data_IF_433834985054
#
_entry.id   IF_433834985054
#
_cell.length_a   1.000
_cell.length_b   1.000
_cell.length_c   1.000
_cell.angle_alpha   90.00
_cell.angle_beta   90.00
_cell.angle_gamma   90.00
#
_symmetry.space_group_name_H-M   'P 1'
#
loop_
_entity.id
_entity.type
_entity.pdbx_description
1 polymer ?
#
# COMPACT_ATOMS: atom_id res chain seq x y z
N UNK A 1 -24.05 7.47 17.08
CA UNK A 1 -23.15 6.53 16.69
C UNK A 1 -23.10 6.66 15.49
N UNK A 2 -22.25 7.23 14.69
CA UNK A 2 -21.33 7.49 13.14
C UNK A 2 -21.70 5.81 12.78
N UNK A 3 -22.48 5.70 11.73
CA UNK A 3 -22.33 3.73 11.18
C UNK A 3 -20.93 3.87 10.93
N UNK A 4 -19.98 3.46 11.26
CA UNK A 4 -18.97 2.62 10.92
C UNK A 4 -19.25 1.59 9.47
N UNK A 5 -18.62 1.83 8.43
CA UNK A 5 -19.49 1.34 7.08
C UNK A 5 -19.03 -0.30 7.41
N UNK A 6 -19.53 -1.31 7.84
CA UNK A 6 -19.72 -2.54 7.78
C UNK A 6 -18.73 -3.59 7.58
N UNK A 7 -17.76 -3.04 6.26
CA UNK A 7 -16.63 -3.90 5.58
C UNK A 7 -15.46 -3.82 6.31
N UNK A 8 -14.62 -5.04 5.66
CA UNK A 8 -13.52 -5.35 5.93
C UNK A 8 -12.75 -5.27 4.93
N UNK A 9 -11.09 -4.91 5.63
CA UNK A 9 -10.25 -5.19 4.30
C UNK A 9 -9.53 -5.99 4.72
N UNK A 10 -9.15 -6.74 3.90
CA UNK A 10 -8.12 -8.20 4.04
C UNK A 10 -6.59 -8.03 3.62
N UNK A 11 -5.90 -7.98 4.06
CA UNK A 11 -4.08 -7.82 3.43
C UNK A 11 -4.09 -9.42 3.73
N UNK A 12 -3.17 -9.59 2.82
CA UNK A 12 -2.41 -10.86 2.63
C UNK A 12 -0.82 -10.93 2.19
N UNK A 13 -0.40 -11.39 3.31
CA UNK A 13 1.60 -11.29 3.07
C UNK A 13 2.20 -12.52 2.23
N UNK A 14 2.26 -12.11 1.42
CA UNK A 14 3.09 -13.15 0.27
C UNK A 14 4.78 -13.18 0.72
N UNK A 15 6.11 -13.61 1.43
CA UNK A 15 6.81 -13.54 1.56
C UNK A 15 7.82 -13.56 0.68
N UNK A 16 7.53 -13.97 -0.61
CA UNK A 16 8.19 -14.73 -1.54
C UNK A 16 8.66 -13.48 -2.68
N UNK A 17 10.38 -13.77 -2.86
CA UNK A 17 11.04 -12.52 -3.69
C UNK A 17 11.68 -13.69 -4.32
N UNK A 18 11.99 -13.60 -6.22
CA UNK A 18 13.05 -14.30 -6.60
C UNK A 18 14.48 -14.03 -6.52
N UNK A 19 14.82 -12.24 -6.10
CA UNK A 19 15.45 -12.00 -5.15
C UNK A 19 14.82 -10.97 -4.55
N UNK A 20 15.68 -10.75 -3.54
CA UNK A 20 15.48 -9.57 -2.91
C UNK A 20 16.51 -7.74 -3.15
N UNK A 21 15.64 -6.82 -3.72
CA UNK A 21 16.54 -5.64 -4.07
C UNK A 21 16.80 -4.88 -3.21
N UNK A 22 18.33 -3.98 -3.29
CA UNK A 22 19.07 -3.55 -2.71
C UNK A 22 18.46 -2.64 -1.43
N UNK A 23 17.28 -1.66 -1.85
CA UNK A 23 16.66 -1.16 -0.98
C UNK A 23 15.43 -1.42 -0.24
N UNK A 24 15.13 -3.02 -0.49
CA UNK A 24 13.91 -2.95 0.39
C UNK A 24 13.55 -4.30 1.77
N UNK A 25 13.15 -3.50 2.43
CA UNK A 25 13.31 -3.77 3.71
C UNK A 25 11.92 -4.75 4.01
N UNK A 26 11.17 -4.81 3.38
CA UNK A 26 9.70 -6.08 3.36
C UNK A 26 10.20 -7.29 3.72
N UNK A 27 9.52 -7.94 5.05
CA UNK A 27 9.36 -9.32 5.25
C UNK A 27 9.38 -10.31 3.97
N UNK A 28 10.56 -10.29 3.14
CA UNK A 28 10.46 -11.29 2.02
C UNK A 28 11.55 -11.30 1.60
N UNK A 29 12.06 -12.71 1.09
CA UNK A 29 12.82 -13.91 0.23
C UNK A 29 12.44 -14.92 -0.37
N UNK A 30 13.97 -15.45 -1.02
CA UNK A 30 13.71 -16.36 -1.91
C UNK A 30 13.03 -17.44 -1.23
N UNK A 31 12.44 -18.11 -2.06
CA UNK A 31 12.08 -19.85 -1.34
C UNK A 31 11.72 -20.74 -2.79
N UNK A 32 11.90 -22.06 -1.85
CA UNK A 32 11.66 -23.64 -3.05
C UNK A 32 10.17 -23.33 -2.82
N UNK A 33 9.95 -24.02 -4.10
CA UNK A 33 8.42 -24.60 -4.03
C UNK A 33 7.98 -25.14 -2.99
N UNK A 34 8.41 -26.27 -2.06
CA UNK A 34 8.12 -26.64 -0.84
C UNK A 34 7.92 -25.44 -0.22
N UNK A 35 8.96 -24.69 0.05
CA UNK A 35 8.28 -23.70 1.04
C UNK A 35 7.30 -22.29 1.20
N UNK A 36 7.25 -22.43 -0.60
CA UNK A 36 5.86 -21.68 -0.45
C UNK A 36 4.66 -22.52 -1.03
N UNK A 37 4.44 -23.94 -0.90
CA UNK A 37 3.61 -24.46 -0.79
C UNK A 37 3.06 -24.74 0.70
N UNK A 38 3.97 -25.44 1.41
CA UNK A 38 4.49 -24.84 2.70
C UNK A 38 3.52 -23.58 3.51
N UNK A 39 3.78 -22.47 3.17
CA UNK A 39 3.22 -21.61 3.49
C UNK A 39 2.17 -20.46 3.28
N UNK A 40 1.70 -21.22 2.00
CA UNK A 40 0.16 -21.02 1.68
C UNK A 40 -0.98 -21.96 1.97
N UNK A 41 -0.35 -23.11 2.15
CA UNK A 41 -1.13 -24.07 3.25
C UNK A 41 -1.34 -23.71 5.04
N UNK A 42 -0.58 -22.64 5.50
CA UNK A 42 -0.39 -22.02 7.02
C UNK A 42 -0.96 -21.19 6.46
N UNK A 43 -1.15 -20.59 5.84
CA UNK A 43 -2.03 -19.24 5.33
C UNK A 43 -3.31 -19.84 5.64
N UNK A 44 -3.80 -20.77 4.40
CA UNK A 44 -4.90 -21.55 4.38
C UNK A 44 -5.92 -21.47 5.57
N UNK A 45 -4.87 -22.06 6.73
CA UNK A 45 -5.21 -23.00 8.18
C UNK A 45 -5.81 -21.43 8.84
N UNK A 46 -4.89 -20.47 8.46
CA UNK A 46 -5.14 -19.15 9.29
C UNK A 46 -6.54 -18.69 8.90
N UNK A 47 -6.68 -18.31 7.55
CA UNK A 47 -7.69 -18.02 6.87
C UNK A 47 -8.95 -18.90 7.52
N UNK A 48 -9.15 -20.05 7.55
CA UNK A 48 -10.03 -20.94 7.76
C UNK A 48 -10.38 -20.53 9.48
N UNK A 49 -9.52 -20.38 10.37
CA UNK A 49 -9.70 -20.19 11.39
C UNK A 49 -10.50 -18.87 12.22
N UNK A 50 -9.37 -17.58 11.26
CA UNK A 50 -10.27 -16.41 11.71
C UNK A 50 -11.40 -16.12 11.08
N UNK A 51 -11.73 -16.92 9.82
CA UNK A 51 -13.23 -16.41 9.21
C UNK A 51 -14.36 -16.92 9.76
N UNK A 52 -14.24 -17.71 10.85
CA UNK A 52 -15.13 -18.29 11.86
C UNK A 52 -15.72 -17.34 12.83
N UNK A 53 -14.76 -16.31 12.84
CA UNK A 53 -14.74 -15.40 14.44
C UNK A 53 -15.18 -13.48 13.64
N UNK A 54 -15.13 -13.48 12.37
CA UNK A 54 -15.89 -12.31 11.59
C UNK A 54 -17.19 -12.32 11.15
N UNK A 55 -18.27 -13.45 11.93
CA UNK A 55 -19.50 -13.15 12.01
C UNK A 55 -19.69 -12.71 10.46
N UNK A 56 -19.83 -13.35 9.34
CA UNK A 56 -19.64 -12.79 7.84
C UNK A 56 -19.56 -11.30 7.57
N UNK A 57 -19.01 -10.44 8.28
CA UNK A 57 -18.61 -9.09 7.61
C UNK A 57 -18.53 -9.22 6.07
N UNK A 58 -18.86 -8.65 5.40
CA UNK A 58 -18.54 -8.28 4.18
C UNK A 58 -17.06 -7.95 3.92
N UNK A 59 -16.17 -8.11 3.31
CA UNK A 59 -14.42 -7.50 2.46
C UNK A 59 -15.11 -7.02 1.27
N UNK A 60 -14.71 -5.79 1.27
CA UNK A 60 -14.80 -4.65 0.91
C UNK A 60 -13.67 -4.16 -0.11
N UNK A 61 -12.33 -4.57 0.30
CA UNK A 61 -11.10 -4.28 -0.61
C UNK A 61 -10.41 -6.03 0.10
N UNK A 62 -9.32 -6.42 -0.40
CA UNK A 62 -8.61 -7.35 -0.69
C UNK A 62 -6.83 -6.90 -1.15
N UNK A 63 -5.96 -6.68 -0.49
CA UNK A 63 -4.96 -6.31 -0.68
C UNK A 63 -3.81 -7.84 -1.07
N UNK A 64 -2.99 -8.77 -1.79
CA UNK A 64 -2.49 -9.36 -1.98
C UNK A 64 -0.66 -8.93 -2.14
N UNK A 65 -0.16 -8.94 -1.09
CA UNK A 65 1.21 -7.76 -1.66
C UNK A 65 2.51 -8.32 -0.66
N UNK A 66 3.10 -7.71 -0.30
CA UNK A 66 4.38 -8.60 0.32
C UNK A 66 5.55 -7.84 -0.16
N UNK A 67 6.18 -9.19 -0.51
CA UNK A 67 7.33 -9.56 -1.76
C UNK A 67 6.90 -9.54 -3.07
N UNK A 68 6.21 -10.54 -3.06
CA UNK A 68 5.73 -10.82 -4.74
C UNK A 68 5.14 -11.67 -5.09
N UNK A 69 3.40 -11.72 -5.06
CA UNK A 69 2.93 -12.49 -5.27
C UNK A 69 2.37 -13.42 -5.89
N UNK A 70 3.33 -12.67 -7.40
CA UNK A 70 3.15 -13.32 -8.83
C UNK A 70 3.63 -14.22 -8.34
N UNK A 71 5.34 -14.20 -7.78
CA UNK A 71 6.20 -15.50 -8.21
C UNK A 71 5.67 -17.35 -7.51
N UNK A 72 4.92 -17.24 -6.88
CA UNK A 72 4.29 -18.92 -6.66
C UNK A 72 3.84 -19.62 -8.03
N UNK A 73 3.70 -20.40 -8.37
CA UNK A 73 3.14 -21.11 -9.54
C UNK A 73 1.75 -21.47 -9.43
N UNK A 74 1.14 -21.37 -10.71
CA UNK A 74 -0.57 -21.10 -10.84
C UNK A 74 -1.04 -21.89 -10.19
N UNK A 75 -0.80 -23.42 -9.71
CA UNK A 75 -1.42 -24.36 -8.72
C UNK A 75 -1.59 -24.04 -7.37
N UNK A 76 -0.38 -23.53 -6.72
CA UNK A 76 -0.42 -22.73 -5.86
C UNK A 76 -1.05 -21.25 -5.35
N UNK A 77 -1.03 -20.70 -6.38
CA UNK A 77 -2.14 -19.59 -5.91
C UNK A 77 -3.32 -19.63 -6.56
N UNK A 78 -3.83 -20.38 -7.16
CA UNK A 78 -4.97 -21.13 -7.54
C UNK A 78 -6.00 -21.59 -6.10
N UNK A 79 -4.84 -22.32 -5.43
CA UNK A 79 -5.35 -22.79 -4.07
C UNK A 79 -5.42 -21.81 -2.71
N UNK A 80 -4.44 -20.84 -3.68
CA UNK A 80 -5.07 -19.63 -2.19
C UNK A 80 -6.17 -18.92 -2.27
N UNK A 81 -6.29 -18.41 -3.60
CA UNK A 81 -7.32 -17.61 -4.44
C UNK A 81 -8.90 -18.33 -3.87
N UNK A 82 -8.94 -19.94 -4.49
CA UNK A 82 -10.21 -20.69 -3.84
C UNK A 82 -10.90 -20.34 -2.37
N UNK A 83 -9.12 -20.76 -1.48
CA UNK A 83 -9.55 -20.35 -0.45
C UNK A 83 -9.89 -19.26 -0.08
N UNK A 84 -9.47 -18.17 -0.02
CA UNK A 84 -9.96 -17.05 -0.11
C UNK A 84 -11.10 -16.82 -0.18
N UNK A 85 -12.05 -17.47 -1.36
CA UNK A 85 -13.44 -17.30 -1.92
C UNK A 85 -14.24 -18.10 -0.94
N UNK A 86 -13.85 -19.10 -0.15
CA UNK A 86 -14.16 -20.20 0.47
C UNK A 86 -14.50 -19.57 1.81
N UNK A 87 -13.80 -18.59 2.41
CA UNK A 87 -14.08 -18.83 3.68
C UNK A 87 -14.28 -17.10 4.18
N UNK A 88 -14.26 -16.19 2.91
CA UNK A 88 -14.44 -14.93 3.30
C UNK A 88 -16.22 -14.63 2.16
N UNK A 89 -16.73 -13.81 2.77
CA UNK A 89 -18.17 -13.02 1.82
C UNK A 89 -17.43 -11.71 1.12
N UNK A 90 -17.27 -11.67 -0.11
CA UNK A 90 -17.26 -10.62 -0.41
C UNK A 90 -18.21 -9.28 -0.96
N UNK A 91 -18.03 -8.25 -0.92
CA UNK A 91 -18.68 -7.24 -1.58
C UNK A 91 -19.69 -7.44 -2.98
N UNK A 92 -20.32 -6.79 -3.49
CA UNK A 92 -20.69 -7.11 -4.87
C UNK A 92 -19.65 -6.36 -5.85
N UNK A 93 -18.92 -5.39 -5.41
CA UNK A 93 -17.73 -4.28 -5.87
C UNK A 93 -16.70 -4.30 -5.08
N UNK A 94 -15.92 -5.55 -4.45
CA UNK A 94 -14.86 -5.36 -3.48
C UNK A 94 -13.79 -5.05 -4.87
N UNK A 95 -12.67 -4.24 -4.04
CA UNK A 95 -11.53 -4.61 -4.59
C UNK A 95 -10.25 -5.70 -4.18
N UNK A 96 -10.06 -6.16 -5.34
CA UNK A 96 -9.03 -7.21 -5.53
C UNK A 96 -7.85 -7.23 -6.07
N UNK A 97 -6.68 -6.62 -4.90
CA UNK A 97 -5.50 -6.05 -5.42
C UNK A 97 -4.27 -7.22 -5.71
N UNK A 98 -3.53 -7.18 -6.11
CA UNK A 98 -2.45 -8.29 -6.11
C UNK A 98 -1.26 -7.49 -6.81
N UNK A 99 -0.40 -7.83 -5.91
CA UNK A 99 1.26 -6.91 -6.59
C UNK A 99 1.79 -7.97 -7.35
N UNK A 100 2.36 -7.67 -8.63
CA UNK A 100 3.51 -8.37 -9.18
C UNK A 100 4.54 -7.98 -9.75
N UNK A 101 6.05 -8.33 -10.01
CA UNK A 101 7.02 -8.02 -10.74
C UNK A 101 7.23 -8.43 -11.62
N UNK A 102 7.82 -7.32 -13.15
CA UNK A 102 7.81 -7.69 -14.41
C UNK A 102 8.49 -9.20 -14.62
N UNK A 103 8.24 -9.73 -15.59
CA UNK A 103 8.54 -11.11 -15.92
C UNK A 103 8.17 -12.47 -14.72
N UNK A 104 7.04 -12.19 -13.81
CA UNK A 104 6.88 -12.90 -12.97
C UNK A 104 5.11 -13.24 -13.64
N UNK A 105 5.22 -12.50 -14.62
CA UNK A 105 3.55 -12.33 -14.66
C UNK A 105 3.40 -13.52 -16.16
N UNK A 106 2.42 -14.53 -16.13
CA UNK A 106 2.00 -15.32 -17.71
C UNK A 106 0.35 -15.21 -17.74
N UNK A 107 0.49 -15.34 -19.07
CA UNK A 107 -1.20 -15.85 -19.72
C UNK A 107 -2.04 -16.26 -18.32
N UNK A 108 -1.85 -17.58 -18.43
CA UNK A 108 -2.19 -18.64 -17.37
C UNK A 108 -2.67 -17.87 -15.92
N UNK A 109 -1.64 -17.30 -15.18
CA UNK A 109 -1.61 -16.96 -14.05
C UNK A 109 -2.39 -15.73 -14.42
N UNK A 110 -1.92 -15.07 -15.05
CA UNK A 110 -3.80 -13.30 -15.12
C UNK A 110 -4.95 -14.13 -15.59
N UNK A 111 -5.26 -15.43 -15.95
CA UNK A 111 -6.78 -16.24 -16.43
C UNK A 111 -6.87 -16.57 -15.80
N UNK A 112 -6.14 -17.28 -14.31
CA UNK A 112 -6.46 -17.36 -12.87
C UNK A 112 -7.05 -16.26 -11.55
N UNK A 113 -5.93 -15.31 -11.96
CA UNK A 113 -6.49 -14.17 -11.24
C UNK A 113 -7.94 -13.92 -11.64
N UNK A 114 -8.13 -13.50 -12.78
CA UNK A 114 -9.63 -12.90 -13.16
C UNK A 114 -10.30 -14.04 -13.01
N UNK A 115 -10.33 -15.25 -13.00
CA UNK A 115 -11.30 -16.54 -12.64
C UNK A 115 -11.66 -16.24 -11.27
N UNK A 116 -10.78 -15.95 -10.33
CA UNK A 116 -10.88 -15.95 -8.74
C UNK A 116 -11.30 -14.18 -8.70
N UNK A 117 -11.66 -13.37 -9.71
CA UNK A 117 -12.34 -12.00 -9.24
C UNK A 117 -10.56 -10.98 -8.85
N UNK A 118 -9.72 -11.50 -8.79
CA UNK A 118 -8.76 -10.07 -8.73
C UNK A 118 -9.05 -9.27 -10.14
N UNK A 119 -9.80 -8.11 -9.58
CA UNK A 119 -9.60 -6.76 -10.84
C UNK A 119 -8.84 -5.67 -10.68
N UNK A 120 -7.79 -5.84 -9.70
CA UNK A 120 -6.57 -4.72 -9.84
C UNK A 120 -5.52 -5.21 -9.93
N UNK A 121 -4.46 -4.83 -10.31
CA UNK A 121 -2.87 -5.50 -10.48
C UNK A 121 -1.95 -4.19 -10.17
N UNK A 122 -0.79 -4.39 -9.20
CA UNK A 122 -0.23 -3.63 -9.32
C UNK A 122 1.62 -3.99 -9.98
N UNK A 123 1.91 -2.85 -10.66
CA UNK A 123 3.28 -3.73 -11.46
C UNK A 123 4.48 -3.26 -10.28
N UNK A 124 5.21 -3.67 -9.72
CA UNK A 124 6.46 -3.09 -9.38
C UNK A 124 7.56 -2.57 -10.65
N UNK A 125 7.47 -1.38 -11.44
CA UNK A 125 8.28 -1.37 -12.49
C UNK A 125 9.54 -0.25 -11.60
N UNK A 126 9.40 0.62 -10.57
CA UNK A 126 10.31 1.68 -10.05
C UNK A 126 11.02 2.53 -11.43
N UNK A 127 11.51 2.05 -12.68
CA UNK A 127 11.87 2.91 -13.33
C UNK A 127 12.00 2.92 -14.45
N UNK A 128 11.29 3.18 -15.87
CA UNK A 128 11.98 2.96 -17.25
C UNK A 128 13.45 2.54 -17.63
N UNK A 129 14.31 3.21 -16.60
CA UNK A 129 15.79 3.42 -17.15
C UNK A 129 16.67 2.20 -16.59
N UNK A 130 16.56 1.25 -17.67
CA UNK A 130 17.55 0.01 -17.03
C UNK A 130 18.75 0.44 -15.72
N UNK A 131 19.38 1.42 -16.38
CA UNK A 131 20.57 1.75 -15.65
C UNK A 131 20.00 2.17 -13.89
N UNK A 132 18.78 2.56 -13.90
CA UNK A 132 17.96 2.64 -12.92
C UNK A 132 18.28 1.57 -11.83
N UNK A 133 17.14 0.63 -12.65
CA UNK A 133 16.77 -1.10 -12.29
C UNK A 133 17.98 -1.39 -11.95
N UNK A 134 19.46 -1.47 -12.53
CA UNK A 134 20.19 -2.57 -12.30
C UNK A 134 20.71 -1.65 -10.66
N UNK A 135 21.00 -0.38 -10.84
CA UNK A 135 21.20 0.64 -9.53
C UNK A 135 20.65 0.07 -7.98
N UNK A 136 19.10 -0.53 -8.54
CA UNK A 136 17.89 -0.71 -6.91
C UNK A 136 18.28 -2.10 -7.53
N UNK A 137 18.89 -3.10 -7.69
CA UNK A 137 18.93 -4.63 -7.62
C UNK A 137 17.99 -5.30 -8.46
N UNK A 138 17.53 -4.28 -9.48
CA UNK A 138 16.06 -5.55 -9.80
C UNK A 138 16.42 -6.54 -11.10
N UNK A 139 15.96 -7.66 -11.10
CA UNK A 139 16.17 -8.01 -11.90
C UNK A 139 15.49 -8.09 -13.25
N UNK A 140 14.53 -7.30 -13.31
CA UNK A 140 13.86 -7.08 -14.69
C UNK A 140 14.61 -5.70 -15.49
N UNK A 141 14.60 -5.56 -16.49
CA UNK A 141 14.36 -4.55 -17.67
C UNK A 141 12.91 -3.84 -18.12
N UNK A 142 13.48 -3.05 -18.75
CA UNK A 142 11.86 -2.04 -19.32
C UNK A 142 10.90 -2.92 -20.42
N UNK A 143 12.27 -3.63 -21.32
CA UNK A 143 11.19 -4.60 -22.20
C UNK A 143 10.12 -5.51 -21.69
N UNK A 144 10.89 -5.85 -20.31
CA UNK A 144 10.01 -7.39 -19.71
C UNK A 144 8.98 -6.55 -18.90
N UNK A 145 8.64 -5.10 -18.71
CA UNK A 145 7.91 -4.13 -18.09
C UNK A 145 6.98 -4.15 -19.19
N UNK A 146 6.90 -4.15 -20.05
CA UNK A 146 6.30 -3.77 -21.51
C UNK A 146 5.45 -4.83 -21.80
N UNK A 147 6.20 -5.67 -21.39
CA UNK A 147 5.31 -6.95 -21.82
C UNK A 147 4.22 -7.77 -20.81
N UNK A 148 4.75 -7.57 -19.54
CA UNK A 148 3.85 -7.68 -18.73
C UNK A 148 2.68 -7.23 -18.42
N UNK A 149 2.93 -5.51 -18.70
CA UNK A 149 1.57 -4.85 -19.09
C UNK A 149 0.77 -5.38 -19.86
N UNK A 150 1.32 -5.54 -21.46
CA UNK A 150 0.47 -5.27 -22.02
C UNK A 150 -0.54 -7.23 -21.92
N UNK A 151 0.39 -8.07 -21.14
CA UNK A 151 -0.19 -9.15 -21.09
C UNK A 151 -1.60 -9.29 -20.19
N UNK A 152 -1.18 -8.17 -19.18
CA UNK A 152 -2.14 -7.60 -18.20
C UNK A 152 -3.53 -7.15 -18.76
N UNK A 153 -3.18 -6.37 -19.44
CA UNK A 153 -4.06 -5.63 -21.07
C UNK A 153 -4.71 -6.40 -21.25
N UNK A 154 -4.30 -7.12 -22.25
CA UNK A 154 -4.82 -8.55 -22.80
C UNK A 154 -5.53 -9.40 -21.81
N UNK A 155 -5.43 -9.28 -20.62
CA UNK A 155 -6.36 -10.37 -19.97
C UNK A 155 -7.24 -9.51 -19.32
N UNK A 156 -7.55 -8.51 -19.58
CA UNK A 156 -8.74 -7.85 -19.42
C UNK A 156 -8.82 -7.07 -18.14
N UNK A 157 -7.33 -6.67 -17.34
CA UNK A 157 -7.26 -5.49 -16.28
C UNK A 157 -7.43 -3.98 -17.10
N UNK A 158 -8.57 -3.34 -16.21
CA UNK A 158 -8.40 -2.48 -16.58
C UNK A 158 -8.37 -1.21 -15.86
N UNK A 159 -8.09 -1.44 -14.58
CA UNK A 159 -7.25 -1.02 -13.10
C UNK A 159 -5.90 -1.37 -13.06
N UNK A 160 -4.86 -0.70 -13.76
CA UNK A 160 -3.49 -1.35 -13.30
C UNK A 160 -2.73 -0.20 -12.53
N UNK A 161 -2.27 -0.15 -11.50
CA UNK A 161 -1.46 0.49 -11.38
C UNK A 161 0.41 -0.31 -11.27
N UNK A 162 0.62 0.92 -11.70
CA UNK A 162 2.30 1.34 -11.92
C UNK A 162 3.31 1.61 -10.52
N UNK A 163 4.12 1.23 -10.02
CA UNK A 163 5.34 1.47 -8.79
C UNK A 163 6.50 2.42 -9.49
N UNK A 164 6.23 3.58 -9.71
CA UNK A 164 7.43 4.29 -9.79
C UNK A 164 8.33 4.88 -8.45
N UNK A 165 9.71 5.13 -8.28
CA UNK A 165 10.18 5.98 -8.07
C UNK A 165 11.45 6.39 -8.33
N UNK A 166 11.45 7.83 -7.31
CA UNK A 166 12.61 9.02 -7.67
C UNK A 166 13.69 8.89 -6.73
N UNK A 167 13.98 9.89 -6.36
CA UNK A 167 15.51 10.12 -5.75
C UNK A 167 16.66 9.12 -5.68
N UNK A 168 16.45 8.18 -7.05
CA UNK A 168 17.79 6.75 -7.05
C UNK A 168 19.25 7.23 -7.04
N UNK A 169 20.07 6.77 -6.50
CA UNK A 169 21.40 7.49 -6.88
C UNK A 169 21.77 7.27 -8.39
N UNK A 170 22.33 8.70 -8.05
CA UNK A 170 22.53 9.13 -9.64
C UNK A 170 21.10 9.64 -10.51
N UNK A 171 20.20 9.46 -10.08
CA UNK A 171 19.10 10.20 -11.25
C UNK A 171 19.24 11.30 -10.95
N UNK A 172 18.71 12.07 -12.40
CA UNK A 172 18.72 14.02 -12.17
C UNK A 172 17.19 14.08 -12.67
N UNK A 173 16.80 15.48 -12.27
CA UNK A 173 15.91 15.67 -12.18
C UNK A 173 15.02 15.32 -13.40
N UNK A 174 15.67 16.09 -14.35
CA UNK A 174 15.41 15.82 -16.14
C UNK A 174 14.77 14.64 -16.75
N UNK A 175 15.48 13.27 -15.84
CA UNK A 175 15.48 11.99 -16.24
C UNK A 175 14.26 11.38 -15.41
N UNK A 176 14.02 11.94 -14.33
CA UNK A 176 12.67 11.59 -13.43
C UNK A 176 12.06 11.73 -14.07
N UNK A 177 11.66 13.45 -14.70
CA UNK A 177 10.52 14.05 -15.39
C UNK A 177 10.13 13.06 -17.09
N UNK A 178 11.22 12.88 -18.03
CA UNK A 178 10.87 11.75 -18.96
C UNK A 178 10.15 10.38 -18.34
N UNK A 179 11.08 9.93 -17.29
CA UNK A 179 11.06 8.46 -16.75
C UNK A 179 8.93 8.71 -16.35
N UNK A 180 8.18 9.92 -16.17
CA UNK A 180 7.26 9.65 -15.03
C UNK A 180 6.32 10.13 -16.47
N UNK A 181 6.85 10.36 -17.65
CA UNK A 181 6.08 10.30 -18.99
C UNK A 181 6.06 9.28 -19.47
N UNK A 182 7.19 8.79 -19.50
CA UNK A 182 7.11 7.68 -20.34
C UNK A 182 6.08 6.37 -20.14
N UNK A 183 5.87 6.82 -18.46
CA UNK A 183 5.11 5.50 -18.14
C UNK A 183 3.76 5.83 -17.92
N UNK A 184 3.36 7.79 -17.89
CA UNK A 184 1.97 8.17 -18.19
C UNK A 184 1.19 8.33 -19.47
N UNK A 185 2.08 8.12 -20.62
CA UNK A 185 1.88 7.37 -22.29
C UNK A 185 1.25 6.41 -21.98
N UNK A 186 1.95 5.28 -21.52
CA UNK A 186 0.87 4.17 -21.34
C UNK A 186 -0.35 3.81 -20.88
N UNK A 187 -1.11 4.96 -20.37
CA UNK A 187 -2.20 5.20 -19.80
C UNK A 187 -2.75 3.98 -18.87
N UNK A 188 -1.55 3.80 -17.49
CA UNK A 188 -1.98 2.91 -16.80
C UNK A 188 -3.38 3.63 -15.56
N UNK A 189 -4.13 2.97 -14.99
CA UNK A 189 -4.83 3.58 -14.17
C UNK A 189 -4.80 4.52 -13.12
N UNK A 190 -3.48 3.98 -12.71
CA UNK A 190 -3.28 4.47 -11.44
C UNK A 190 -1.70 4.19 -11.58
N UNK A 191 -0.94 5.27 -10.63
CA UNK A 191 0.37 5.27 -10.69
C UNK A 191 0.86 5.85 -8.83
N UNK A 192 1.52 4.86 -8.29
CA UNK A 192 2.39 5.32 -7.25
C UNK A 192 3.90 5.98 -7.34
N UNK A 193 4.19 7.10 -7.31
CA UNK A 193 4.95 7.51 -7.14
C UNK A 193 6.20 7.82 -5.84
N UNK A 194 7.11 7.50 -5.35
CA UNK A 194 7.32 7.60 -4.08
C UNK A 194 8.77 7.87 -4.31
N UNK A 195 9.64 8.51 -3.13
CA UNK A 195 11.28 8.78 -3.17
C UNK A 195 11.69 7.55 -2.86
N UNK A 196 12.72 7.26 -2.76
CA UNK A 196 13.97 6.35 -2.29
C UNK A 196 14.06 6.65 -0.89
N UNK A 197 13.62 5.81 -0.18
CA UNK A 197 13.67 5.70 1.42
C UNK A 197 15.17 4.93 2.00
N UNK A 198 15.65 4.85 2.74
CA UNK A 198 16.87 4.15 3.06
C UNK A 198 16.86 3.36 4.11
N UNK A 199 15.91 2.73 4.43
CA UNK A 199 16.17 1.76 5.48
C UNK A 199 16.91 0.95 6.39
N UNK A 200 17.26 1.06 7.27
CA UNK A 200 18.41 0.59 8.33
C UNK A 200 18.19 -0.88 8.05
N UNK A 201 19.41 -1.90 7.95
CA UNK A 201 19.44 -3.25 7.52
C UNK A 201 19.33 -3.79 6.09
N UNK A 202 18.90 -2.74 5.20
CA UNK A 202 18.90 -2.81 3.71
C UNK A 202 20.22 -3.23 3.13
N UNK A 203 20.73 -3.55 1.65
CA UNK A 203 22.01 -3.05 1.33
C UNK A 203 22.02 -1.90 1.31
N UNK A 204 21.63 -1.05 1.03
CA UNK A 204 21.97 0.48 0.52
C UNK A 204 21.78 1.10 1.71
N UNK A 205 21.29 0.53 2.99
CA UNK A 205 21.86 1.69 4.40
C UNK A 205 23.81 1.45 4.59
N UNK A 206 24.26 0.12 3.90
CA UNK A 206 25.87 -0.01 3.95
C UNK A 206 26.67 0.78 3.16
N UNK A 207 26.18 1.10 2.25
CA UNK A 207 26.58 2.06 1.07
C UNK A 207 26.53 3.72 1.05
N UNK A 208 27.61 4.22 0.72
CA UNK A 208 27.94 5.22 0.15
C UNK A 208 26.60 5.38 -0.79
N UNK A 209 25.97 6.32 -0.98
CA UNK A 209 25.32 6.23 -2.28
C UNK A 209 25.09 7.98 -3.05
N UNK A 210 25.24 8.23 -4.41
CA UNK A 210 25.17 9.35 -4.73
C UNK A 210 23.67 9.54 -4.87
N UNK A 211 22.81 10.05 -4.11
CA UNK A 211 21.80 10.71 -4.21
C UNK A 211 21.65 12.46 -4.48
N UNK A 212 20.42 12.43 -5.19
CA UNK A 212 19.99 13.77 -5.21
C UNK A 212 20.34 14.80 -4.06
N UNK A 213 20.56 16.22 -3.98
CA UNK A 213 20.11 16.83 -2.94
C UNK A 213 18.84 17.37 -2.69
N UNK A 214 18.77 17.75 -1.71
CA UNK A 214 17.13 17.75 -1.02
C UNK A 214 16.42 19.26 -1.76
N UNK A 215 16.95 20.09 -2.37
CA UNK A 215 16.24 20.90 -3.42
C UNK A 215 16.20 19.99 -4.82
N UNK A 216 16.39 18.73 -5.27
CA UNK A 216 16.47 18.38 -6.37
C UNK A 216 15.19 17.57 -6.10
N UNK A 217 15.32 16.77 -4.88
CA UNK A 217 14.09 15.47 -4.34
C UNK A 217 12.80 16.37 -4.31
N UNK A 218 13.22 17.39 -3.40
CA UNK A 218 11.57 18.47 -3.32
C UNK A 218 10.85 18.97 -4.73
N UNK A 219 11.79 19.11 -5.40
CA UNK A 219 11.51 19.63 -6.92
C UNK A 219 11.21 18.37 -7.72
N UNK A 220 11.64 16.85 -7.86
CA UNK A 220 10.85 15.67 -8.43
C UNK A 220 9.75 15.46 -7.64
N UNK A 221 9.36 15.75 -6.33
CA UNK A 221 8.50 15.55 -6.22
C UNK A 221 7.06 16.56 -6.49
N UNK A 222 7.64 17.83 -6.48
CA UNK A 222 6.34 18.73 -6.50
C UNK A 222 5.85 18.66 -8.01
N UNK A 223 6.81 18.65 -8.73
CA UNK A 223 6.23 18.52 -10.43
C UNK A 223 5.58 17.04 -10.92
N UNK A 224 5.74 15.97 -9.90
CA UNK A 224 4.86 14.75 -10.02
C UNK A 224 3.10 14.94 -10.66
N UNK A 225 2.90 15.79 -9.59
CA UNK A 225 1.45 16.00 -9.62
C UNK A 225 1.02 17.02 -10.99
N UNK A 226 2.04 18.02 -11.32
CA UNK A 226 2.29 18.99 -12.40
C UNK A 226 1.74 18.20 -13.47
N UNK A 227 2.89 16.71 -13.80
CA UNK A 227 3.06 16.33 -15.32
C UNK A 227 2.06 15.24 -14.93
N UNK A 228 1.59 14.58 -14.21
CA UNK A 228 0.70 13.31 -14.40
C UNK A 228 -0.81 14.50 -14.48
N UNK A 229 -1.20 15.27 -14.21
CA UNK A 229 -2.38 15.98 -14.26
C UNK A 229 -2.61 16.13 -15.84
N UNK A 230 -1.22 16.29 -16.74
CA UNK A 230 -0.93 16.54 -18.66
C UNK A 230 -1.75 15.28 -18.72
N UNK A 231 -1.89 14.12 -18.24
CA UNK A 231 -2.24 12.72 -18.47
C UNK A 231 -3.81 12.62 -17.85
N UNK A 232 -4.33 13.85 -17.29
CA UNK A 232 -5.53 13.34 -16.53
C UNK A 232 -5.62 12.34 -15.34
N UNK A 233 -4.62 12.62 -14.67
CA UNK A 233 -4.19 11.91 -12.59
C UNK A 233 -4.72 13.03 -12.30
N UNK A 234 -5.19 12.32 -10.80
CA UNK A 234 -4.81 13.28 -9.96
C UNK A 234 -4.49 12.96 -8.71
N UNK A 235 -3.53 13.66 -8.07
CA UNK A 235 -3.08 13.24 -6.52
C UNK A 235 -4.56 12.79 -5.77
N UNK A 236 -4.76 11.65 -5.03
CA UNK A 236 -5.79 11.66 -3.81
C UNK A 236 -5.04 11.40 -2.76
N UNK A 237 -3.61 11.41 -2.36
CA UNK A 237 -2.92 10.82 -1.06
C UNK A 237 -1.73 11.56 -1.52
N UNK A 238 -0.52 11.01 -0.56
CA UNK A 238 1.17 11.94 -0.72
C UNK A 238 1.95 11.05 -1.81
N UNK A 239 1.58 9.82 -1.89
CA UNK A 239 2.08 9.33 -3.15
C UNK A 239 1.41 8.64 -3.78
N UNK A 240 0.25 9.01 -3.83
CA UNK A 240 -0.76 8.13 -5.13
C UNK A 240 -1.59 8.95 -6.41
N UNK A 241 -1.61 8.71 -7.32
CA UNK A 241 -2.01 9.82 -8.66
C UNK A 241 -3.04 8.76 -9.19
N UNK A 242 -4.38 8.87 -9.49
CA UNK A 242 -5.47 8.12 -10.22
C UNK A 242 -6.05 8.76 -11.70
N UNK A 243 -6.50 8.17 -12.25
CA UNK A 243 -7.67 8.75 -13.03
C UNK A 243 -8.95 8.76 -12.09
N UNK A 244 -9.66 9.33 -12.22
CA UNK A 244 -10.80 9.35 -11.67
C UNK A 244 -11.44 8.31 -11.49
N UNK A 245 -12.22 7.74 -10.06
CA UNK A 245 -12.56 6.41 -9.82
C UNK A 245 -11.82 5.28 -9.88
N UNK A 246 -10.40 5.39 -10.27
CA UNK A 246 -9.18 4.63 -10.02
C UNK A 246 -8.57 4.41 -8.64
N UNK A 247 -8.87 5.28 -7.78
CA UNK A 247 -8.35 5.37 -6.17
C UNK A 247 -8.17 3.78 -5.80
N UNK A 248 -6.98 3.71 -5.43
CA UNK A 248 -7.02 2.35 -4.18
C UNK A 248 -8.05 2.36 -3.57
N UNK A 249 -8.96 2.05 -3.07
CA UNK A 249 -9.92 1.87 -2.11
C UNK A 249 -8.88 1.02 -0.95
N UNK A 250 -8.22 0.02 -0.76
CA UNK A 250 -7.65 -0.69 0.00
C UNK A 250 -6.64 0.47 0.80
N UNK A 251 -5.68 1.42 0.14
CA UNK A 251 -5.26 2.62 1.00
C UNK A 251 -5.83 3.33 1.17
N UNK A 252 -6.98 3.99 0.56
CA UNK A 252 -7.70 4.80 1.30
C UNK A 252 -8.36 4.46 2.77
N UNK A 253 -8.71 3.23 2.68
CA UNK A 253 -9.44 2.60 4.12
C UNK A 253 -8.27 2.65 5.06
N UNK A 254 -7.16 2.39 4.70
CA UNK A 254 -5.99 2.72 5.58
C UNK A 254 -5.97 3.92 6.50
N UNK A 255 -5.85 5.21 5.95
CA UNK A 255 -6.05 6.29 6.19
C UNK A 255 -7.28 6.92 6.36
N UNK A 256 -8.61 6.14 6.20
CA UNK A 256 -9.85 6.14 6.75
C UNK A 256 -9.59 5.57 7.95
N UNK A 257 -9.08 5.14 8.71
CA UNK A 257 -8.78 3.97 9.61
C UNK A 257 -9.94 3.42 9.46
N UNK A 258 -10.28 2.95 8.37
CA UNK A 258 -11.15 1.41 8.70
C UNK A 258 -10.69 0.16 9.48
N UNK A 259 -11.28 -1.02 9.23
CA UNK A 259 -11.43 -2.27 10.30
C UNK A 259 -10.56 -2.71 8.80
N UNK A 260 -9.03 -3.50 9.00
CA UNK A 260 -8.21 -4.45 8.32
C UNK A 260 -7.79 -5.40 8.74
N UNK A 261 -7.94 -6.61 8.50
CA UNK A 261 -7.31 -7.78 8.86
C UNK A 261 -5.85 -8.16 8.54
N UNK A 262 -4.76 -8.46 8.32
CA UNK A 262 -4.11 -8.83 7.98
C UNK A 262 -3.37 -10.20 8.11
N UNK A 263 -3.58 -11.18 7.38
CA UNK A 263 -3.30 -12.74 7.02
C UNK A 263 -1.97 -12.62 6.83
N UNK A 264 -1.34 -13.66 7.34
CA UNK A 264 -0.09 -14.08 6.84
C UNK A 264 1.31 -13.38 7.46
N UNK A 265 2.76 -14.06 7.47
CA UNK A 265 3.67 -13.65 7.70
C UNK A 265 4.00 -12.10 8.07
N UNK A 266 4.01 -11.42 9.50
CA UNK A 266 4.15 -10.18 9.93
C UNK A 266 3.45 -9.07 9.17
N UNK A 267 1.83 -10.03 9.24
CA UNK A 267 0.94 -8.76 8.72
C UNK A 267 0.43 -7.99 10.01
N UNK A 268 -0.18 -6.78 9.58
CA UNK A 268 -0.83 -6.09 10.79
C UNK A 268 -2.31 -5.99 10.69
N UNK A 269 -3.07 -5.51 12.11
CA UNK A 269 -4.00 -5.90 11.76
C UNK A 269 -4.93 -4.61 12.84
N UNK A 270 -6.19 -3.66 12.86
CA UNK A 270 -6.90 -3.27 13.20
C UNK A 270 -7.99 -3.13 13.31
N UNK A 271 -9.14 -4.11 14.25
CA UNK A 271 -9.72 -4.70 14.23
C UNK A 271 -11.16 -3.70 15.08
N UNK A 272 -11.59 -2.88 15.21
CA UNK A 272 -12.31 -1.50 16.04
C UNK A 272 -10.78 -0.69 16.73
N UNK A 273 -10.94 -1.35 17.80
CA UNK A 273 -9.36 -0.93 18.87
C UNK A 273 -8.48 -1.56 18.68
N UNK A 274 -8.44 -2.77 18.68
CA UNK A 274 -7.87 -3.80 18.59
C UNK A 274 -6.04 -3.70 17.95
N UNK A 275 -5.52 -3.49 18.20
CA UNK A 275 -3.85 -3.51 17.17
C UNK A 275 -3.09 -4.54 17.40
N UNK A 276 -2.70 -5.53 16.47
CA UNK A 276 -2.19 -6.55 16.35
C UNK A 276 -1.07 -6.72 15.29
N UNK A 277 -0.04 -7.49 15.32
CA UNK A 277 0.66 -7.91 14.04
C UNK A 277 0.51 -9.50 14.12
N UNK A 278 0.80 -10.08 13.20
CA UNK A 278 0.87 -11.87 13.14
C UNK A 278 2.66 -11.74 13.34
N UNK A 279 3.02 -12.89 13.83
CA UNK A 279 4.78 -13.31 14.15
C UNK A 279 5.62 -12.46 12.94
N UNK A 280 6.77 -12.62 12.77
CA UNK A 280 7.77 -12.21 11.68
C UNK A 280 8.53 -13.58 11.49
N UNK A 281 7.78 -14.74 12.52
CA UNK A 281 9.45 -15.75 13.10
C UNK A 281 8.59 -16.80 11.80
N UNK A 282 9.02 -17.41 10.62
CA UNK A 282 8.40 -18.18 9.68
C UNK A 282 8.03 -19.52 10.20
N UNK A 283 9.20 -20.25 11.19
CA UNK A 283 9.02 -21.57 11.48
C UNK A 283 7.65 -21.29 13.14
N UNK A 284 7.70 -20.16 13.69
CA UNK A 284 6.16 -19.89 14.62
C UNK A 284 5.05 -19.90 13.33
N UNK A 285 4.86 -19.24 12.80
CA UNK A 285 4.02 -18.86 11.48
C UNK A 285 3.29 -20.41 10.88
N UNK A 286 4.47 -21.08 10.17
CA UNK A 286 4.26 -22.38 9.75
C UNK A 286 3.72 -23.43 10.93
N UNK A 287 4.07 -23.55 11.97
CA UNK A 287 3.59 -24.41 13.05
C UNK A 287 2.36 -23.87 13.63
N UNK A 288 2.07 -22.51 13.88
CA UNK A 288 0.71 -22.32 14.37
C UNK A 288 -0.18 -21.49 14.13
N UNK A 289 -0.12 -21.32 12.86
CA UNK A 289 -1.24 -20.73 11.86
C UNK A 289 -2.45 -20.78 11.72
N UNK A 290 -3.14 -22.38 12.99
CA UNK A 290 -4.35 -22.62 12.80
C UNK A 290 -4.84 -22.25 14.56
N UNK A 291 -3.74 -21.43 15.18
CA UNK A 291 -4.22 -20.66 16.35
C UNK A 291 -3.51 -19.39 16.37
N UNK A 292 -4.58 -18.38 16.02
CA UNK A 292 -4.43 -17.35 15.80
C UNK A 292 -3.35 -16.74 16.85
N UNK A 293 -4.30 -17.16 18.23
CA UNK A 293 -3.66 -16.49 19.73
C UNK A 293 -1.68 -16.40 19.93
N UNK A 294 -1.57 -17.82 19.11
CA UNK A 294 0.06 -18.35 19.22
C UNK A 294 0.69 -17.15 18.20
N UNK A 295 0.09 -16.84 17.46
CA UNK A 295 0.99 -16.00 16.14
C UNK A 295 0.54 -14.65 16.52
N UNK A 296 -0.23 -14.01 16.86
CA UNK A 296 -0.47 -12.97 17.12
C UNK A 296 0.15 -11.96 18.07
N UNK A 297 1.11 -11.03 17.82
CA UNK A 297 2.20 -10.24 18.99
C UNK A 297 1.74 -8.47 18.83
N UNK A 298 2.66 -8.25 19.57
CA UNK A 298 2.41 -6.18 19.79
C UNK A 298 0.50 -6.16 20.05
N UNK A 299 0.12 -6.72 20.77
CA UNK A 299 -1.18 -6.70 20.86
C UNK A 299 -1.51 -5.49 22.28
N UNK A 300 -2.45 -4.51 21.57
CA UNK A 300 -2.83 -2.84 21.80
C UNK A 300 -4.02 -2.71 21.90
N UNK A 301 -4.52 -2.08 22.97
CA UNK A 301 -6.02 -1.72 22.88
C UNK A 301 -5.61 0.05 22.46
N UNK A 302 -5.84 0.07 21.65
CA UNK A 302 -5.97 1.88 21.49
C UNK A 302 -6.89 2.37 22.59
N UNK A 303 -6.37 3.75 22.88
CA UNK A 303 -7.06 4.37 23.66
C UNK A 303 -7.84 5.59 23.01
N UNK A 304 -8.99 6.09 23.81
CA UNK A 304 -9.53 7.45 22.32
C UNK A 304 -8.36 8.39 21.93
N UNK A 305 -7.53 8.51 22.72
CA UNK A 305 -6.71 9.49 22.64
C UNK A 305 -6.02 9.16 21.08
N UNK A 306 -5.62 7.94 21.16
CA UNK A 306 -4.91 7.11 19.93
C UNK A 306 -5.59 7.14 18.95
N UNK A 307 -7.28 7.13 19.36
CA UNK A 307 -8.03 7.03 18.03
C UNK A 307 -8.46 8.26 17.25
N UNK A 308 -8.14 9.12 18.34
CA UNK A 308 -8.19 10.81 17.76
C UNK A 308 -7.08 11.25 16.77
N UNK A 309 -6.26 10.80 17.46
CA UNK A 309 -4.42 10.80 17.10
C UNK A 309 -4.27 10.52 15.69
N UNK A 310 -4.58 9.11 15.73
CA UNK A 310 -5.48 8.70 13.86
C UNK A 310 -5.55 8.54 13.00
N UNK A 311 -6.82 9.21 13.84
CA UNK A 311 -7.80 10.40 12.93
C UNK A 311 -7.29 11.54 12.06
N UNK A 312 -6.49 12.36 12.84
CA UNK A 312 -5.81 13.05 12.17
C UNK A 312 -4.39 12.94 11.53
N UNK A 313 -3.42 11.97 11.89
CA UNK A 313 -2.47 12.07 10.90
C UNK A 313 -2.43 11.12 9.77
N UNK A 314 -3.21 9.69 9.70
CA UNK A 314 -3.73 9.26 9.06
C UNK A 314 -4.55 9.98 7.70
N UNK A 315 -5.50 10.65 8.46
CA UNK A 315 -6.53 11.56 7.47
C UNK A 315 -5.88 12.32 6.65
N UNK A 316 -4.87 13.25 7.47
CA UNK A 316 -3.67 14.36 6.44
C UNK A 316 -3.03 13.70 5.69
N UNK A 317 -2.73 12.24 5.38
CA UNK A 317 -2.04 11.50 4.28
C UNK A 317 -3.09 12.11 3.10
N UNK A 318 -4.59 11.88 3.16
CA UNK A 318 -5.09 12.19 2.23
C UNK A 318 -5.22 13.34 1.37
N UNK A 319 -5.15 14.11 0.37
CA UNK A 319 -5.36 15.42 0.14
C UNK A 319 -6.72 16.41 0.08
N UNK A 320 -7.68 15.46 0.34
CA UNK A 320 -9.07 15.96 0.87
C UNK A 320 -9.22 16.47 2.37
N UNK A 321 -8.28 15.72 2.99
CA UNK A 321 -7.87 15.72 4.54
C UNK A 321 -8.71 15.39 5.02
N UNK A 322 -8.74 15.51 6.91
CA UNK A 322 -10.01 15.35 7.76
C UNK A 322 -11.43 16.11 7.22
N UNK A 323 -12.26 15.65 7.86
CA UNK A 323 -13.42 16.52 8.28
C UNK A 323 -13.85 16.76 9.53
N UNK A 324 -14.22 18.12 10.01
CA UNK A 324 -14.54 18.57 11.02
C UNK A 324 -15.95 17.41 11.52
N UNK A 325 -17.02 17.26 10.50
CA UNK A 325 -18.10 17.19 11.26
C UNK A 325 -18.16 15.55 11.29
N UNK A 326 -17.31 14.51 10.44
CA UNK A 326 -16.84 12.96 10.48
C UNK A 326 -16.20 13.32 12.23
N UNK A 327 -14.83 13.82 12.52
CA UNK A 327 -14.34 13.93 14.05
C UNK A 327 -15.64 14.06 14.94
N UNK A 328 -16.46 15.31 15.31
CA UNK A 328 -17.11 14.89 16.19
C UNK A 328 -18.61 14.06 15.77
N UNK A 329 -19.14 14.08 15.26
CA UNK A 329 -19.31 12.44 14.93
C UNK A 329 -18.87 11.47 15.46
N UNK A 330 -17.74 11.15 15.44
CA UNK A 330 -16.88 10.21 15.89
C UNK A 330 -16.65 10.29 17.13
N UNK A 331 -15.88 11.37 18.02
CA UNK A 331 -15.42 11.58 19.28
C UNK A 331 -16.22 12.72 19.98
N UNK A 332 -17.96 12.51 19.80
CA UNK A 332 -18.59 14.01 20.53
C UNK A 332 -17.93 15.11 20.97
N UNK A 333 -17.46 15.22 19.99
CA UNK A 333 -15.78 16.48 20.61
C UNK A 333 -15.70 17.17 19.23
N UNK A 334 -15.88 18.49 19.13
CA UNK A 334 -14.97 19.44 18.66
C UNK A 334 -13.61 19.08 18.11
N UNK A 335 -12.73 19.50 16.84
CA UNK A 335 -11.44 18.92 16.66
C UNK A 335 -10.96 20.03 17.22
N UNK A 336 -11.38 21.33 17.43
CA UNK A 336 -10.47 22.62 17.92
C UNK A 336 -10.66 22.64 19.84
N UNK A 337 -11.08 21.60 20.55
CA UNK A 337 -11.56 21.47 21.89
C UNK A 337 -9.79 20.57 21.83
N UNK A 338 -9.46 19.92 20.87
CA UNK A 338 -7.88 18.62 21.00
C UNK A 338 -6.73 18.93 20.77
N UNK A 339 -7.10 19.64 19.79
CA UNK A 339 -6.03 20.36 18.84
C UNK A 339 -6.16 21.62 18.23
N UNK A 340 -6.25 22.63 19.00
CA UNK A 340 -6.83 24.13 18.43
C UNK A 340 -5.77 24.66 18.51
N UNK A 341 -4.60 24.28 19.73
CA UNK A 341 -3.18 25.34 19.42
C UNK A 341 -2.68 24.39 18.04
N UNK A 342 -2.47 23.28 17.79
CA UNK A 342 -1.55 22.89 16.77
C UNK A 342 -2.36 23.37 15.50
N UNK A 343 -3.78 22.94 15.21
CA UNK A 343 -4.38 23.94 14.11
C UNK A 343 -3.51 25.27 14.01
N UNK A 344 -3.84 26.38 14.75
CA UNK A 344 -3.74 27.63 15.15
C UNK A 344 -2.31 27.86 14.40
N UNK A 345 -1.55 26.98 14.92
CA UNK A 345 0.40 27.28 14.71
C UNK A 345 0.16 26.25 13.22
N UNK A 346 -0.19 25.69 12.35
CA UNK A 346 0.11 24.99 11.50
C UNK A 346 -0.65 26.39 10.13
N UNK A 347 -1.68 26.69 10.37
CA UNK A 347 -2.54 27.68 9.70
C UNK A 347 -2.13 28.48 10.00
N UNK A 348 -1.17 29.39 10.73
CA UNK A 348 -0.19 30.54 10.79
C UNK A 348 0.77 30.41 9.92
N UNK A 349 1.16 29.23 9.48
CA UNK A 349 2.41 29.05 8.76
C UNK A 349 2.25 28.69 7.72
N UNK A 350 0.52 28.47 7.31
CA UNK A 350 0.62 28.18 5.80
C UNK A 350 0.38 26.72 5.37
N UNK A 351 1.13 25.64 6.08
CA UNK A 351 0.70 24.24 6.32
C UNK A 351 -0.39 23.50 6.24
N UNK A 352 -1.25 24.13 6.91
CA UNK A 352 -2.42 23.01 7.08
C UNK A 352 -3.72 24.59 6.73
N UNK A 353 -4.51 24.08 5.57
CA UNK A 353 -5.27 25.02 5.28
C UNK A 353 -6.86 24.20 5.39
N UNK A 354 -7.82 25.03 5.95
CA UNK A 354 -9.27 24.82 5.61
C UNK A 354 -10.44 25.53 4.99
N UNK A 355 -10.83 24.57 4.16
CA UNK A 355 -12.03 24.85 3.35
C UNK A 355 -13.59 23.66 3.53
N UNK A 356 -14.14 24.70 3.20
CA UNK A 356 -15.87 23.43 3.25
C UNK A 356 -15.72 22.40 4.86
N UNK A 357 -15.15 22.84 5.69
CA UNK A 357 -15.47 22.19 6.94
C UNK A 357 -14.55 21.01 6.98
N UNK A 358 -13.44 20.91 6.15
CA UNK A 358 -12.08 20.12 5.99
C UNK A 358 -10.90 20.76 6.26
N UNK A 359 -10.16 20.13 7.20
CA UNK A 359 -8.98 20.43 7.33
C UNK A 359 -7.62 19.24 6.61
N UNK A 360 -6.64 20.07 5.93
CA UNK A 360 -6.25 19.21 4.83
C UNK A 360 -4.79 20.33 4.61
N UNK A 361 -3.67 19.26 4.44
CA UNK A 361 -1.98 20.04 4.23
C UNK A 361 -2.00 21.06 2.78
N UNK A 362 -1.32 22.11 3.38
CA UNK A 362 -1.01 22.31 2.30
C UNK A 362 0.01 21.77 0.80
N UNK A 363 0.40 22.75 0.12
CA UNK A 363 0.96 21.95 -0.87
C UNK A 363 2.86 22.03 0.04
N UNK A 364 2.74 22.53 0.65
CA UNK A 364 4.43 23.31 1.14
C UNK A 364 4.33 22.29 2.51
N UNK A 365 2.57 22.15 2.94
CA UNK A 365 2.32 21.37 3.73
C UNK A 365 2.41 19.82 3.93
N UNK A 366 2.31 19.18 2.64
CA UNK A 366 2.45 17.71 2.34
C UNK A 366 4.81 17.34 2.33
N UNK A 367 5.17 18.53 2.30
CA UNK A 367 6.59 17.97 2.29
C UNK A 367 7.23 17.99 3.90
N UNK A 368 6.70 18.50 4.35
CA UNK A 368 6.84 18.74 6.01
C UNK A 368 5.90 18.06 6.77
N UNK A 369 5.14 16.78 5.98
CA UNK A 369 4.15 16.01 6.53
C UNK A 369 4.27 15.46 7.65
N UNK A 370 5.36 14.51 7.77
CA UNK A 370 5.81 13.97 8.99
C UNK A 370 5.83 14.65 10.48
N UNK A 371 6.15 16.06 10.42
CA UNK A 371 6.48 16.93 11.14
C UNK A 371 5.06 17.36 11.55
N UNK A 372 4.44 17.75 10.95
CA UNK A 372 3.39 18.27 10.77
C UNK A 372 2.27 17.02 11.66
N UNK A 373 2.01 15.79 11.31
CA UNK A 373 1.48 14.61 11.59
C UNK A 373 1.84 14.62 13.28
N UNK A 374 2.97 14.59 13.26
CA UNK A 374 3.47 13.93 14.74
C UNK A 374 3.20 15.19 15.88
N UNK A 375 2.73 16.21 15.49
CA UNK A 375 1.95 17.19 16.95
C UNK A 375 0.85 16.68 17.05
N UNK A 376 0.06 16.42 16.46
CA UNK A 376 -0.98 15.67 16.40
C UNK A 376 -1.32 14.00 17.79
N UNK A 377 -0.24 14.00 17.81
CA UNK A 377 0.15 12.53 18.64
C UNK A 377 -0.14 13.52 20.46
N UNK A 378 -1.21 12.39 21.19
CA UNK A 378 -1.12 13.07 22.38
C UNK A 378 -0.95 12.48 23.40
#
# INVERSE_FOLDING_TARGET
MGTKKNGLELYLHIPFCIKKCDYCDFLSGPSTRAGQEAYIYALLREMETVSKNLKKRPVDTVFIGGGTPSVPECDVMEKLLQGLRDYFLFSADAEVTIEANPGTLTPEKLSIYRKYGINRISIGLQSPNNKELAMLGRIHNYAQFLESFQMAREAGFSNINVDLMFAIPGQCYEGWIENLRMVAALGPEHISAYSLIIEEGTHFSRKKLDLPDEDTEYRMYEDVAVVLKEYGYHQYEISNYAKAGCECRHNEGYWQRKDYLGLGLGAASLLGKERFSNTSDMQEYLKNSSAPEKIQKNWELLTREDEMAEFMFLGLRMTQGVSKKEFQEYFDTAIENIYGEVLKKYKKQGLLLEESGRIFLSREGIHVSNAVMADFLL
#
